data_IF_317473730100
#
_entry.id   IF_317473730100
#
_cell.length_a   1.000
_cell.length_b   1.000
_cell.length_c   1.000
_cell.angle_alpha   90.00
_cell.angle_beta   90.00
_cell.angle_gamma   90.00
#
_symmetry.space_group_name_H-M   'P 1'
#
loop_
_entity.id
_entity.type
_entity.pdbx_description
1 polymer ?
#
# COMPACT_ATOMS: atom_id res chain seq x y z
N UNK A 1 -36.35 -11.26 14.47
CA UNK A 1 -36.93 -10.55 13.23
C UNK A 1 -35.59 -9.66 12.50
N UNK A 2 -34.59 -10.24 11.46
CA UNK A 2 -33.22 -9.82 11.12
C UNK A 2 -33.66 -8.70 10.03
N UNK A 3 -33.92 -7.57 10.60
CA UNK A 3 -33.57 -6.54 9.32
C UNK A 3 -32.50 -6.62 8.68
N UNK A 4 -33.14 -6.31 7.61
CA UNK A 4 -32.35 -6.67 6.22
C UNK A 4 -32.00 -5.45 5.94
N UNK A 5 -31.51 -4.50 6.65
CA UNK A 5 -30.69 -3.37 5.82
C UNK A 5 -30.29 -2.89 4.27
N UNK A 6 -31.31 -2.15 4.22
CA UNK A 6 -31.02 -2.04 2.62
C UNK A 6 -29.61 -1.55 2.15
N UNK A 7 -29.40 -2.00 1.57
CA UNK A 7 -27.92 -2.08 0.66
C UNK A 7 -27.79 -0.58 -0.15
N UNK A 8 -27.27 0.27 0.60
CA UNK A 8 -27.21 1.35 -0.84
C UNK A 8 -26.91 1.82 -1.70
N UNK A 9 -27.40 2.30 -2.85
CA UNK A 9 -26.96 2.08 -4.11
C UNK A 9 -25.11 2.63 -4.49
N UNK A 10 -24.84 3.58 -3.26
CA UNK A 10 -23.57 3.72 -3.46
C UNK A 10 -22.68 2.44 -3.14
N UNK A 11 -22.81 1.54 -1.95
CA UNK A 11 -22.27 1.07 -1.68
C UNK A 11 -22.59 -0.14 -3.00
N UNK A 12 -23.33 -0.49 -3.32
CA UNK A 12 -23.17 -1.23 -4.68
C UNK A 12 -22.00 -0.79 -5.79
N UNK A 13 -22.35 0.41 -5.69
CA UNK A 13 -21.39 1.10 -7.10
C UNK A 13 -20.01 1.48 -6.67
N UNK A 14 -19.58 1.37 -5.07
CA UNK A 14 -18.55 1.11 -5.02
C UNK A 14 -17.65 -0.30 -4.70
N UNK A 15 -18.51 -1.35 -4.40
CA UNK A 15 -18.40 -2.97 -4.77
C UNK A 15 -17.49 -2.94 -6.25
N UNK A 16 -18.91 -2.57 -7.30
CA UNK A 16 -19.12 -3.04 -8.55
C UNK A 16 -17.51 -1.81 -9.05
N UNK A 17 -17.03 -1.14 -9.05
CA UNK A 17 -15.90 0.00 -9.22
C UNK A 17 -14.64 -1.17 -8.51
N UNK A 18 -14.44 -1.78 -7.32
CA UNK A 18 -13.57 -2.22 -7.02
C UNK A 18 -13.25 -3.15 -7.50
N UNK A 19 -14.72 -4.44 -7.97
CA UNK A 19 -14.44 -5.85 -8.52
C UNK A 19 -13.51 -5.49 -10.06
N UNK A 20 -14.16 -4.09 -10.79
CA UNK A 20 -14.08 -3.90 -11.80
C UNK A 20 -12.25 -3.91 -12.12
N UNK A 21 -11.39 -2.43 -10.97
CA UNK A 21 -10.57 -2.40 -10.69
C UNK A 21 -9.82 -3.51 -10.65
N UNK A 22 -9.76 -4.66 -9.72
CA UNK A 22 -9.78 -5.27 -9.39
C UNK A 22 -9.07 -6.74 -11.27
N UNK A 23 -10.37 -6.56 -11.77
CA UNK A 23 -10.12 -7.63 -13.03
C UNK A 23 -9.34 -6.83 -14.52
N UNK A 24 -9.08 -5.25 -13.94
CA UNK A 24 -8.34 -4.52 -15.01
C UNK A 24 -6.64 -4.92 -14.11
N UNK A 25 -6.46 -4.53 -13.11
CA UNK A 25 -5.50 -4.72 -12.42
C UNK A 25 -4.88 -6.53 -12.82
N UNK A 26 -5.40 -7.21 -12.62
CA UNK A 26 -5.58 -8.72 -12.94
C UNK A 26 -5.28 -9.36 -14.14
N UNK A 27 -6.10 -8.09 -15.46
CA UNK A 27 -5.49 -8.33 -16.97
C UNK A 27 -4.00 -8.12 -17.47
N UNK A 28 -3.62 -7.22 -16.54
CA UNK A 28 -2.55 -6.75 -17.08
C UNK A 28 -1.43 -7.52 -16.53
N UNK A 29 -2.00 -7.82 -14.92
CA UNK A 29 -0.55 -9.27 -14.98
C UNK A 29 -0.82 -10.50 -16.07
N UNK A 30 -1.89 -10.33 -16.03
CA UNK A 30 -1.48 -12.13 -17.20
C UNK A 30 -1.14 -11.30 -17.83
N UNK A 31 -1.36 -10.16 -18.93
CA UNK A 31 -0.60 -9.67 -20.08
C UNK A 31 0.51 -9.66 -19.86
N UNK A 32 1.31 -9.25 -19.22
CA UNK A 32 2.53 -8.63 -18.61
C UNK A 32 3.29 -10.30 -18.88
N UNK A 33 2.87 -11.26 -17.90
CA UNK A 33 3.32 -12.81 -18.15
C UNK A 33 3.42 -13.24 -19.37
N UNK A 34 2.33 -13.33 -19.63
CA UNK A 34 2.05 -13.79 -21.16
C UNK A 34 3.18 -13.01 -22.50
N UNK A 35 3.22 -11.90 -22.18
CA UNK A 35 4.18 -11.69 -23.07
C UNK A 35 5.75 -11.68 -22.44
N UNK A 36 6.05 -12.17 -21.11
CA UNK A 36 7.16 -12.72 -21.09
C UNK A 36 7.56 -14.10 -21.67
N UNK A 37 6.76 -14.87 -21.82
CA UNK A 37 6.82 -16.23 -22.63
C UNK A 37 6.98 -15.83 -24.18
N UNK A 38 5.49 -14.98 -24.55
CA UNK A 38 5.82 -14.54 -26.30
C UNK A 38 7.36 -13.61 -26.42
N UNK A 39 7.78 -13.26 -25.69
CA UNK A 39 8.96 -12.71 -25.72
C UNK A 39 10.30 -13.33 -25.95
N UNK A 40 10.00 -14.26 -24.86
CA UNK A 40 11.67 -15.58 -24.90
C UNK A 40 11.32 -16.37 -25.50
N UNK A 41 10.11 -16.97 -25.82
CA UNK A 41 9.29 -17.92 -26.86
C UNK A 41 10.34 -17.32 -28.37
N UNK A 42 9.72 -16.18 -28.72
CA UNK A 42 10.53 -15.47 -30.39
C UNK A 42 11.89 -15.59 -30.28
N UNK A 43 12.69 -14.70 -29.08
CA UNK A 43 14.24 -14.81 -28.95
C UNK A 43 14.84 -15.84 -29.08
N UNK A 44 14.23 -16.99 -28.53
CA UNK A 44 14.66 -19.11 -28.68
C UNK A 44 14.55 -19.11 -30.53
N UNK A 45 13.78 -18.54 -30.51
CA UNK A 45 13.53 -19.24 -32.23
C UNK A 45 12.02 -20.08 -32.39
N UNK A 46 11.34 -20.02 -31.09
CA UNK A 46 10.16 -20.97 -31.37
C UNK A 46 8.95 -20.28 -31.47
N UNK A 47 8.46 -20.80 -32.79
CA UNK A 47 7.04 -20.13 -33.55
C UNK A 47 5.76 -20.22 -32.34
N UNK A 48 5.48 -18.41 -32.41
CA UNK A 48 4.04 -18.61 -31.43
C UNK A 48 2.81 -18.18 -32.61
N UNK A 49 2.10 -19.35 -32.59
CA UNK A 49 1.15 -19.67 -33.30
C UNK A 49 -0.35 -18.14 -33.15
N UNK A 50 -0.46 -18.06 -31.32
CA UNK A 50 -1.45 -17.80 -31.33
C UNK A 50 -1.21 -16.88 -30.03
N UNK A 51 -1.52 -15.61 -29.07
CA UNK A 51 -1.62 -14.54 -27.93
C UNK A 51 -2.88 -14.33 -27.47
N UNK A 52 -3.20 -15.05 -26.26
CA UNK A 52 -4.92 -14.55 -26.07
C UNK A 52 -4.39 -13.99 -24.91
N UNK A 53 -5.27 -12.71 -24.80
CA UNK A 53 -5.79 -12.02 -23.32
C UNK A 53 -7.36 -12.52 -23.10
N UNK A 54 -7.53 -13.12 -22.10
CA UNK A 54 -8.59 -14.22 -21.42
C UNK A 54 -8.69 -15.25 -22.44
N UNK A 55 -10.15 -16.12 -22.07
CA UNK A 55 -10.59 -17.43 -22.56
C UNK A 55 -11.86 -17.38 -23.76
N UNK A 56 -11.89 -18.59 -24.33
CA UNK A 56 -13.62 -18.13 -24.71
C UNK A 56 -13.86 -17.51 -26.01
N UNK A 57 -14.48 -16.76 -26.46
CA UNK A 57 -14.83 -16.49 -27.69
C UNK A 57 -14.28 -15.17 -28.11
N UNK A 58 -13.76 -15.37 -28.98
CA UNK A 58 -12.78 -13.90 -29.52
C UNK A 58 -14.07 -13.24 -29.87
N UNK A 59 -13.46 -11.87 -28.99
CA UNK A 59 -13.95 -10.41 -29.17
C UNK A 59 -12.99 -9.69 -30.45
N UNK A 60 -12.24 -9.49 -30.15
CA UNK A 60 -10.83 -9.24 -31.01
C UNK A 60 -9.98 -10.02 -31.67
N UNK A 61 -9.10 -9.73 -32.55
CA UNK A 61 -8.04 -10.07 -32.86
C UNK A 61 -7.28 -9.46 -34.65
N UNK A 62 -5.96 -9.23 -34.01
CA UNK A 62 -5.39 -9.53 -35.74
C UNK A 62 -4.38 -10.17 -35.68
N UNK A 63 -3.65 -11.03 -36.78
CA UNK A 63 -2.80 -11.65 -37.03
C UNK A 63 -1.43 -10.37 -37.64
N UNK A 64 -0.16 -10.26 -36.61
CA UNK A 64 1.42 -10.47 -37.70
C UNK A 64 2.31 -10.76 -37.06
N UNK A 65 3.08 -10.88 -38.36
CA UNK A 65 4.17 -11.70 -38.03
C UNK A 65 4.22 -13.03 -37.83
N UNK A 66 2.80 -13.54 -38.32
CA UNK A 66 2.84 -15.51 -37.96
C UNK A 66 1.78 -15.50 -37.02
N UNK A 67 1.82 -14.76 -35.76
CA UNK A 67 0.97 -14.89 -34.50
C UNK A 67 -0.50 -13.90 -34.51
N UNK A 68 -1.64 -15.07 -33.96
CA UNK A 68 -3.10 -14.37 -34.62
C UNK A 68 -2.35 -13.69 -32.70
N UNK A 69 -3.10 -12.54 -32.59
CA UNK A 69 -3.16 -11.13 -31.46
C UNK A 69 -5.07 -11.81 -31.12
N UNK A 70 -5.06 -12.58 -30.02
CA UNK A 70 -6.45 -12.84 -30.02
C UNK A 70 -7.06 -11.70 -28.20
N UNK A 71 -8.22 -10.84 -28.12
CA UNK A 71 -8.93 -10.68 -26.92
C UNK A 71 -10.10 -11.49 -27.16
N UNK A 72 -9.95 -12.48 -25.82
CA UNK A 72 -11.03 -13.05 -25.80
C UNK A 72 -12.29 -12.73 -24.56
N UNK A 73 -13.56 -13.67 -24.56
CA UNK A 73 -14.49 -12.54 -23.19
C UNK A 73 -14.33 -12.63 -22.38
N UNK A 74 -13.37 -13.91 -21.66
CA UNK A 74 -13.53 -14.24 -20.51
C UNK A 74 -11.82 -13.60 -19.99
N UNK A 75 -11.86 -12.05 -19.42
CA UNK A 75 -10.91 -11.92 -18.48
C UNK A 75 -9.80 -12.41 -17.80
N UNK A 76 -10.21 -13.69 -17.45
CA UNK A 76 -9.53 -14.46 -16.44
C UNK A 76 -8.81 -15.18 -16.23
N UNK A 77 -7.70 -15.16 -17.93
CA UNK A 77 -6.48 -15.81 -17.82
C UNK A 77 -6.27 -15.43 -19.27
N UNK A 78 -4.76 -15.95 -19.58
CA UNK A 78 -4.29 -15.59 -21.31
C UNK A 78 -3.65 -16.99 -21.77
N UNK A 79 -3.27 -17.20 -22.73
CA UNK A 79 -2.14 -18.16 -23.15
C UNK A 79 -1.20 -17.94 -23.96
N UNK A 80 0.00 -18.31 -24.88
CA UNK A 80 0.82 -18.08 -25.29
C UNK A 80 0.94 -19.75 -26.10
N UNK A 81 0.27 -19.98 -27.49
CA UNK A 81 0.15 -21.28 -27.84
C UNK A 81 1.28 -21.08 -29.07
N UNK A 82 2.46 -21.96 -28.39
CA UNK A 82 3.44 -22.45 -29.20
C UNK A 82 3.75 -23.52 -30.38
N UNK A 83 4.26 -23.85 -31.40
CA UNK A 83 4.47 -24.59 -32.37
C UNK A 83 4.77 -25.44 -31.31
N UNK A 84 4.19 -26.98 -31.54
CA UNK A 84 4.39 -28.13 -31.15
C UNK A 84 4.75 -28.30 -29.29
N UNK A 85 4.08 -27.42 -28.81
CA UNK A 85 3.50 -27.57 -27.10
C UNK A 85 2.74 -28.51 -26.56
N UNK A 86 1.75 -28.81 -27.98
CA UNK A 86 0.86 -30.00 -26.97
C UNK A 86 0.70 -31.35 -27.43
N UNK A 87 0.19 -31.89 -26.10
CA UNK A 87 0.73 -33.40 -26.05
C UNK A 87 0.34 -34.35 -27.70
N UNK A 88 0.90 -34.83 -27.91
CA UNK A 88 0.23 -35.13 -29.71
C UNK A 88 0.64 -34.18 -31.13
N UNK A 89 1.29 -33.45 -30.63
CA UNK A 89 1.72 -32.57 -31.91
C UNK A 89 3.12 -31.92 -32.07
N UNK A 90 3.87 -33.01 -30.85
CA UNK A 90 5.43 -33.27 -30.72
C UNK A 90 6.46 -33.11 -32.18
N UNK A 91 7.00 -32.05 -32.38
CA UNK A 91 7.24 -32.04 -33.82
C UNK A 91 8.86 -32.31 -33.76
N UNK A 92 9.75 -32.60 -34.67
CA UNK A 92 11.34 -32.30 -34.62
C UNK A 92 11.55 -31.18 -35.60
N UNK A 93 9.88 -30.80 -36.36
CA UNK A 93 10.59 -29.33 -37.31
C UNK A 93 10.96 -28.02 -36.42
N UNK A 94 11.87 -27.59 -36.99
CA UNK A 94 12.88 -26.08 -36.73
C UNK A 94 11.52 -25.34 -36.43
N UNK A 95 11.86 -24.62 -35.25
CA UNK A 95 10.69 -23.75 -34.39
C UNK A 95 9.68 -23.94 -33.66
N UNK A 96 9.56 -25.32 -33.15
CA UNK A 96 8.74 -26.25 -32.50
C UNK A 96 9.59 -26.27 -31.22
N UNK A 97 8.53 -26.05 -30.22
CA UNK A 97 8.74 -25.84 -28.61
C UNK A 97 9.27 -27.48 -28.21
N UNK A 98 8.91 -28.51 -28.43
CA UNK A 98 9.93 -29.98 -28.27
C UNK A 98 10.70 -30.10 -29.33
N UNK A 99 11.15 -29.43 -30.31
CA UNK A 99 12.31 -29.53 -30.72
C UNK A 99 13.60 -28.18 -29.78
N UNK A 100 12.76 -27.81 -29.42
CA UNK A 100 13.91 -26.38 -28.84
C UNK A 100 14.86 -27.18 -27.70
N UNK A 101 16.06 -26.30 -27.50
CA UNK A 101 16.69 -27.03 -26.41
C UNK A 101 16.46 -26.97 -25.26
N UNK A 102 16.66 -28.08 -24.20
CA UNK A 102 16.23 -27.65 -22.71
C UNK A 102 16.37 -26.65 -22.47
N UNK A 103 17.49 -25.97 -22.15
CA UNK A 103 18.15 -24.44 -21.82
C UNK A 103 16.93 -23.42 -22.61
N UNK A 104 16.46 -23.66 -23.47
CA UNK A 104 15.52 -22.62 -24.30
C UNK A 104 14.06 -22.91 -23.73
N UNK A 105 13.51 -24.03 -23.32
CA UNK A 105 12.34 -24.47 -22.86
C UNK A 105 12.26 -23.74 -21.41
N UNK A 106 13.39 -23.90 -20.65
CA UNK A 106 13.42 -23.80 -19.57
C UNK A 106 13.08 -21.69 -19.15
N UNK A 107 14.37 -21.26 -20.09
CA UNK A 107 14.21 -19.70 -20.13
C UNK A 107 12.53 -19.34 -21.01
N UNK A 108 12.05 -19.59 -21.55
CA UNK A 108 10.83 -19.60 -22.21
C UNK A 108 9.81 -19.57 -20.55
N UNK A 109 9.58 -21.18 -19.72
CA UNK A 109 9.07 -21.26 -18.80
C UNK A 109 8.71 -20.48 -17.73
N UNK A 110 10.22 -19.83 -17.26
CA UNK A 110 10.48 -18.75 -16.19
C UNK A 110 10.52 -17.64 -16.99
N UNK A 111 10.53 -16.98 -17.99
CA UNK A 111 9.41 -15.27 -18.43
C UNK A 111 8.53 -15.16 -18.15
N UNK A 112 7.52 -15.70 -18.17
CA UNK A 112 6.31 -15.40 -17.43
C UNK A 112 6.46 -14.62 -16.36
N UNK A 113 6.58 -15.49 -15.38
CA UNK A 113 6.87 -14.81 -13.76
C UNK A 113 8.17 -13.99 -14.01
N UNK A 114 9.20 -14.37 -14.33
CA UNK A 114 10.05 -12.97 -14.38
C UNK A 114 9.80 -11.86 -14.52
N UNK A 115 8.99 -11.49 -15.90
CA UNK A 115 8.49 -10.54 -16.47
C UNK A 115 7.13 -9.87 -15.30
N UNK A 116 6.69 -10.72 -14.68
CA UNK A 116 5.85 -9.78 -13.78
C UNK A 116 6.67 -9.46 -12.64
N UNK A 117 7.75 -10.13 -12.00
CA UNK A 117 8.78 -9.66 -10.74
C UNK A 117 9.43 -7.90 -11.76
N UNK A 118 10.03 -7.89 -13.01
CA UNK A 118 10.12 -7.18 -13.35
C UNK A 118 9.14 -5.62 -13.53
N UNK A 119 7.77 -6.26 -13.90
CA UNK A 119 6.81 -4.96 -13.70
C UNK A 119 6.49 -4.67 -12.44
N UNK A 120 6.65 -5.60 -11.77
CA UNK A 120 6.18 -5.21 -9.87
C UNK A 120 7.59 -4.36 -9.73
N UNK A 121 8.41 -4.07 -10.03
CA UNK A 121 9.68 -3.43 -9.94
C UNK A 121 9.43 -2.02 -10.59
N UNK A 122 9.53 -2.02 -11.67
CA UNK A 122 9.06 -1.08 -12.31
C UNK A 122 7.73 -0.19 -11.79
N UNK A 123 6.49 -0.85 -11.46
CA UNK A 123 5.34 0.04 -10.61
C UNK A 123 5.99 0.56 -9.47
N UNK A 124 6.71 -0.29 -8.79
CA UNK A 124 7.35 0.33 -7.40
C UNK A 124 7.95 1.68 -7.62
N UNK A 125 9.10 1.70 -8.14
CA UNK A 125 9.94 2.50 -9.07
C UNK A 125 9.01 4.13 -9.32
N UNK A 126 8.02 3.79 -10.36
CA UNK A 126 7.16 4.33 -10.52
C UNK A 126 6.37 5.31 -9.94
N UNK A 127 5.81 4.60 -8.39
CA UNK A 127 4.98 4.77 -7.38
C UNK A 127 6.22 5.46 -6.25
N UNK A 128 7.04 5.56 -6.32
CA UNK A 128 8.27 6.15 -5.54
C UNK A 128 8.52 7.31 -6.14
N UNK A 129 8.58 7.82 -7.22
CA UNK A 129 8.88 8.80 -8.23
C UNK A 129 7.81 9.61 -8.03
N UNK A 130 6.74 9.51 -8.15
CA UNK A 130 5.25 10.06 -7.66
C UNK A 130 5.22 10.56 -6.65
N UNK A 131 5.68 9.80 -5.54
CA UNK A 131 6.04 10.19 -3.84
C UNK A 131 4.85 9.53 -3.25
N UNK A 132 5.10 9.10 -1.96
CA UNK A 132 4.03 8.48 -1.02
C UNK A 132 4.06 9.50 0.26
N UNK A 133 2.91 9.84 0.44
CA UNK A 133 2.64 10.35 1.52
C UNK A 133 3.13 9.57 2.83
N UNK A 134 3.81 10.55 3.60
CA UNK A 134 4.21 9.42 4.53
C UNK A 134 4.10 10.32 5.79
N UNK A 135 3.71 9.88 7.19
CA UNK A 135 3.61 10.49 8.54
C UNK A 135 5.04 11.09 9.04
N UNK A 136 5.03 12.55 8.98
CA UNK A 136 6.09 12.97 9.68
C UNK A 136 6.29 12.96 11.23
N UNK A 137 8.00 12.63 11.66
CA UNK A 137 8.33 12.60 12.94
C UNK A 137 7.50 13.27 14.09
N UNK A 138 6.89 14.48 13.57
CA UNK A 138 6.26 15.01 15.14
C UNK A 138 5.11 14.11 15.84
N UNK A 139 5.50 14.94 16.99
CA UNK A 139 4.66 14.40 18.05
C UNK A 139 3.49 14.69 18.10
N UNK A 140 2.52 13.70 18.19
CA UNK A 140 0.65 14.29 18.24
C UNK A 140 0.71 14.25 20.10
N UNK A 141 0.33 12.83 20.36
CA UNK A 141 -0.03 12.89 21.53
C UNK A 141 1.48 12.39 22.64
N UNK A 142 1.47 12.37 23.71
CA UNK A 142 2.54 11.87 24.49
C UNK A 142 1.72 11.26 26.00
N UNK A 143 1.41 9.94 25.93
CA UNK A 143 0.38 9.00 26.83
C UNK A 143 1.00 9.55 28.70
N UNK A 144 -0.12 9.80 29.61
CA UNK A 144 0.36 9.83 30.62
C UNK A 144 1.37 8.68 31.64
N UNK A 145 2.08 8.62 32.72
CA UNK A 145 2.64 7.56 32.91
C UNK A 145 3.97 6.97 32.01
N UNK A 146 4.39 7.45 31.13
CA UNK A 146 4.78 7.01 30.02
C UNK A 146 6.66 7.65 30.14
N UNK A 147 7.57 6.64 29.63
CA UNK A 147 8.90 6.99 29.27
C UNK A 147 9.03 8.21 28.79
N UNK A 148 8.14 8.63 27.57
CA UNK A 148 8.63 9.79 26.64
C UNK A 148 8.09 10.95 27.69
N UNK A 149 7.43 11.09 28.35
CA UNK A 149 6.32 12.06 29.21
C UNK A 149 7.49 12.33 30.57
N UNK A 150 8.13 10.93 31.40
CA UNK A 150 9.44 11.50 32.22
C UNK A 150 10.33 12.13 31.77
N UNK A 151 11.01 11.42 30.08
CA UNK A 151 11.55 12.35 29.48
C UNK A 151 11.99 13.64 29.22
N UNK A 152 10.49 14.23 29.54
CA UNK A 152 9.93 15.49 29.29
C UNK A 152 9.77 15.85 27.87
N UNK A 153 9.06 14.79 26.61
CA UNK A 153 8.77 14.91 25.01
C UNK A 153 7.64 15.48 25.55
N UNK A 154 7.38 16.27 24.76
CA UNK A 154 6.07 16.99 24.54
C UNK A 154 5.33 16.86 23.20
N UNK A 155 4.30 17.46 23.12
CA UNK A 155 3.58 17.32 21.87
C UNK A 155 3.63 18.57 20.75
N UNK A 156 4.23 18.34 19.13
CA UNK A 156 4.41 19.39 18.77
C UNK A 156 5.94 19.08 18.58
N UNK A 157 6.58 18.39 19.16
CA UNK A 157 8.25 18.24 19.33
C UNK A 157 8.50 17.32 17.96
N UNK A 158 9.11 17.75 16.88
CA UNK A 158 9.96 17.27 15.99
C UNK A 158 11.06 16.36 16.39
N UNK A 159 11.04 14.72 15.82
CA UNK A 159 12.04 14.01 16.14
C UNK A 159 13.23 14.20 15.03
N UNK A 160 14.69 14.83 15.51
CA UNK A 160 15.55 15.01 14.13
C UNK A 160 16.40 13.62 14.28
N UNK A 161 16.79 13.01 15.24
CA UNK A 161 17.36 11.85 15.09
C UNK A 161 17.51 11.11 16.63
N UNK A 162 17.70 9.73 16.17
CA UNK A 162 18.07 8.43 17.71
C UNK A 162 19.17 8.38 17.31
N UNK A 163 20.17 8.01 18.84
CA UNK A 163 21.19 7.61 18.47
C UNK A 163 22.31 7.82 17.35
N UNK A 164 21.81 9.32 16.73
CA UNK A 164 22.50 10.23 15.81
C UNK A 164 22.07 9.83 14.45
N UNK A 165 21.11 8.58 14.56
CA UNK A 165 20.43 8.37 13.41
C UNK A 165 19.02 9.31 12.89
N UNK A 166 19.64 9.71 11.53
CA UNK A 166 18.42 10.58 11.23
C UNK A 166 17.04 10.02 10.53
N UNK A 167 15.88 10.63 11.54
CA UNK A 167 14.74 10.18 11.37
C UNK A 167 13.89 11.11 10.55
N UNK A 168 13.39 10.85 9.43
CA UNK A 168 12.73 11.02 8.15
C UNK A 168 11.19 10.80 8.41
N UNK A 169 10.47 9.83 9.30
CA UNK A 169 9.58 9.48 8.84
C UNK A 169 9.07 8.84 10.34
N UNK A 170 7.83 8.95 10.30
CA UNK A 170 6.98 8.19 11.95
C UNK A 170 7.52 6.75 11.68
N UNK A 171 7.69 5.86 10.73
CA UNK A 171 7.59 4.66 10.58
C UNK A 171 9.32 3.86 11.19
N UNK A 172 10.46 5.12 11.26
CA UNK A 172 11.66 4.99 11.18
C UNK A 172 11.92 4.87 12.82
N UNK A 173 11.11 5.66 12.79
CA UNK A 173 11.12 6.33 14.89
C UNK A 173 10.65 5.12 15.61
N UNK A 174 9.19 4.05 14.92
CA UNK A 174 8.46 3.28 15.78
C UNK A 174 9.49 2.50 15.51
N UNK A 175 10.52 1.84 14.35
CA UNK A 175 10.84 1.03 13.84
C UNK A 175 11.86 0.75 14.93
N UNK A 176 12.50 2.09 15.15
CA UNK A 176 13.87 2.30 16.25
C UNK A 176 13.74 1.54 17.56
N UNK A 177 12.54 2.54 17.98
CA UNK A 177 11.73 2.04 19.52
C UNK A 177 11.66 0.51 20.03
N UNK A 178 11.09 0.38 19.29
CA UNK A 178 10.27 -0.78 18.95
C UNK A 178 11.26 -1.95 19.41
N UNK A 179 12.51 -2.41 18.53
CA UNK A 179 13.54 -2.87 18.42
C UNK A 179 14.46 -2.65 19.75
N UNK A 180 14.18 -2.11 20.35
CA UNK A 180 15.15 -1.31 22.08
C UNK A 180 14.40 -1.52 23.22
N UNK A 181 13.86 -2.74 23.16
CA UNK A 181 13.27 -2.89 24.67
C UNK A 181 14.52 -2.47 26.05
N UNK A 182 13.81 -1.31 26.33
CA UNK A 182 14.63 -0.98 27.62
C UNK A 182 16.47 -0.67 27.85
N UNK A 183 16.70 -0.46 26.43
CA UNK A 183 17.89 0.03 26.00
C UNK A 183 17.68 1.79 25.86
N UNK A 184 18.53 2.10 26.44
CA UNK A 184 19.06 3.75 26.58
C UNK A 184 18.47 4.54 25.08
N UNK A 185 18.14 5.00 24.74
CA UNK A 185 17.47 5.82 23.28
C UNK A 185 18.42 7.74 23.65
N UNK A 186 19.25 8.08 22.88
CA UNK A 186 19.24 9.03 22.95
C UNK A 186 18.62 10.23 21.44
N UNK A 187 17.62 10.91 22.14
CA UNK A 187 17.30 11.57 21.06
C UNK A 187 17.54 13.17 21.03
N UNK A 188 17.86 13.05 19.84
CA UNK A 188 17.64 15.03 19.03
C UNK A 188 16.06 14.86 18.71
N UNK A 189 15.73 16.06 19.26
CA UNK A 189 14.39 16.93 19.24
C UNK A 189 14.65 18.66 19.05
N UNK A 190 13.36 18.92 17.90
CA UNK A 190 13.70 20.48 17.78
C UNK A 190 12.04 20.97 18.35
N UNK A 191 12.18 21.72 19.30
CA UNK A 191 11.38 22.09 20.01
C UNK A 191 10.73 23.65 19.35
N UNK A 192 9.34 23.85 19.28
CA UNK A 192 8.77 24.93 18.69
C UNK A 192 9.66 26.08 19.74
N UNK A 193 10.11 27.26 19.58
CA UNK A 193 10.57 28.68 20.57
C UNK A 193 11.55 28.12 21.25
N UNK A 194 12.14 26.51 21.32
CA UNK A 194 13.85 26.26 22.09
C UNK A 194 15.01 25.84 21.23
N UNK A 195 14.09 25.53 20.10
CA UNK A 195 15.24 25.04 19.04
C UNK A 195 15.77 23.81 19.59
N UNK A 196 17.32 22.98 19.38
CA UNK A 196 17.51 21.53 19.65
C UNK A 196 17.40 21.40 21.09
N UNK A 197 17.11 20.70 21.11
CA UNK A 197 16.93 19.78 22.63
C UNK A 197 17.43 17.94 22.61
N UNK A 198 18.44 18.07 23.46
CA UNK A 198 18.52 16.01 23.81
C UNK A 198 18.14 15.63 24.94
N UNK A 199 17.47 14.50 24.33
CA UNK A 199 16.31 14.15 25.56
C UNK A 199 17.05 12.58 25.85
N UNK A 200 17.09 11.82 27.19
CA UNK A 200 17.46 10.53 27.02
C UNK A 200 16.06 9.80 27.06
N UNK A 201 15.58 8.77 26.63
CA UNK A 201 14.45 7.67 27.02
C UNK A 201 14.57 6.50 26.92
N UNK A 202 14.44 5.57 27.69
CA UNK A 202 14.54 4.10 28.07
C UNK A 202 12.79 3.42 27.38
N UNK A 203 12.51 2.92 26.45
CA UNK A 203 11.58 2.39 26.34
C UNK A 203 11.09 1.51 27.00
N UNK A 204 9.83 0.69 27.80
CA UNK A 204 9.37 0.18 28.32
C UNK A 204 9.41 -1.34 27.54
N UNK A 205 9.61 -2.52 28.19
CA UNK A 205 9.72 -3.55 27.86
C UNK A 205 8.26 -4.33 27.27
N UNK A 206 7.79 -4.35 26.37
CA UNK A 206 6.10 -5.01 26.55
C UNK A 206 6.41 -6.14 25.94
N UNK A 207 5.37 -7.01 25.73
CA UNK A 207 5.18 -8.52 25.78
C UNK A 207 3.77 -8.75 24.74
N UNK A 208 4.38 -9.00 23.16
CA UNK A 208 2.94 -8.83 22.00
C UNK A 208 3.45 -10.32 21.49
N UNK A 209 2.32 -10.53 20.94
CA UNK A 209 2.04 -11.85 19.94
C UNK A 209 2.42 -11.33 18.41
N UNK A 210 3.28 -11.93 17.44
CA UNK A 210 3.62 -11.44 16.67
C UNK A 210 2.36 -12.33 15.77
N UNK A 211 2.40 -11.67 14.43
CA UNK A 211 0.79 -12.19 13.59
C UNK A 211 1.28 -14.26 12.83
N UNK A 212 2.42 -14.77 13.78
CA UNK A 212 2.57 -16.47 13.79
C UNK A 212 2.18 -16.98 15.16
N UNK A 213 1.92 -15.91 16.07
CA UNK A 213 1.36 -16.53 17.28
C UNK A 213 2.87 -16.35 18.70
N UNK A 214 3.97 -16.27 18.26
CA UNK A 214 5.20 -16.37 18.68
C UNK A 214 4.99 -14.88 19.44
N UNK A 215 5.47 -14.95 21.01
CA UNK A 215 5.43 -13.85 21.57
C UNK A 215 7.45 -13.02 21.22
N UNK A 216 6.90 -11.85 21.19
CA UNK A 216 7.87 -10.93 21.37
C UNK A 216 8.15 -9.57 22.12
N UNK A 217 9.47 -9.54 22.36
CA UNK A 217 9.91 -8.64 23.61
C UNK A 217 9.98 -6.92 22.51
N UNK A 218 9.28 -6.24 22.87
CA UNK A 218 9.24 -4.88 22.29
C UNK A 218 9.03 -3.12 23.23
N UNK A 219 9.92 -2.60 22.37
CA UNK A 219 9.97 -1.03 23.09
C UNK A 219 8.86 -0.10 22.92
N UNK A 220 8.35 0.42 23.98
CA UNK A 220 7.41 1.13 24.10
C UNK A 220 7.97 2.51 24.36
N UNK A 221 7.76 4.04 24.12
CA UNK A 221 7.71 4.81 24.84
C UNK A 221 6.26 5.77 25.41
N UNK A 222 5.43 5.65 24.98
CA UNK A 222 3.91 5.91 24.80
C UNK A 222 3.60 7.22 24.25
N UNK A 223 3.95 7.24 22.64
CA UNK A 223 3.83 8.98 21.97
C UNK A 223 3.03 8.17 20.57
N UNK A 224 2.41 8.75 20.25
CA UNK A 224 1.60 8.93 18.79
C UNK A 224 1.86 10.04 17.96
N UNK A 225 1.66 9.56 16.62
CA UNK A 225 2.14 10.83 15.69
C UNK A 225 1.09 11.94 15.45
N UNK A 226 1.55 12.91 15.50
CA UNK A 226 1.03 13.94 14.62
C UNK A 226 0.14 13.90 13.48
N UNK A 227 -1.45 12.84 13.32
CA UNK A 227 -2.17 12.88 12.32
C UNK A 227 -3.30 13.46 12.25
N UNK A 228 -3.49 14.97 11.87
CA UNK A 228 -4.83 15.38 12.39
C UNK A 228 -5.51 16.28 10.86
N UNK A 229 -4.76 15.86 10.29
CA UNK A 229 -4.79 16.36 8.57
C UNK A 229 -6.48 15.51 8.03
N UNK A 230 -7.15 16.34 7.44
CA UNK A 230 -8.31 15.64 6.49
C UNK A 230 -7.58 14.99 5.25
N UNK A 231 -7.58 13.39 4.59
CA UNK A 231 -7.07 13.18 4.02
C UNK A 231 -8.34 12.86 2.83
N UNK A 232 -9.37 12.76 3.63
CA UNK A 232 -10.87 12.02 2.89
C UNK A 232 -12.02 12.45 3.39
N UNK A 233 -13.30 13.21 2.64
CA UNK A 233 -13.97 13.39 3.30
C UNK A 233 -15.15 12.66 2.09
N UNK A 234 -16.06 11.99 2.99
CA UNK A 234 -17.27 11.46 2.38
C UNK A 234 -18.23 12.63 1.72
N UNK A 235 -18.98 12.38 0.50
CA UNK A 235 -19.78 13.20 -0.18
C UNK A 235 -21.36 12.82 0.73
N UNK A 236 -21.88 13.97 0.71
CA UNK A 236 -22.69 13.95 1.38
C UNK A 236 -23.06 14.05 2.81
N UNK A 237 -21.75 13.89 3.62
CA UNK A 237 -21.79 13.69 4.98
C UNK A 237 -21.50 15.12 5.56
N UNK A 238 -21.75 15.45 7.09
CA UNK A 238 -21.64 16.46 7.92
C UNK A 238 -20.31 17.08 7.67
N UNK A 239 -19.48 16.60 7.71
CA UNK A 239 -17.93 16.91 7.51
C UNK A 239 -18.10 18.00 5.65
N UNK A 240 -18.57 17.62 4.90
CA UNK A 240 -18.70 18.07 3.45
C UNK A 240 -19.54 19.23 3.61
N UNK A 241 -20.74 18.56 4.20
CA UNK A 241 -22.04 19.95 4.33
C UNK A 241 -21.14 21.25 5.58
N UNK A 242 -20.31 20.94 6.37
CA UNK A 242 -20.02 22.25 7.52
C UNK A 242 -18.74 22.37 6.81
N UNK A 243 -18.75 22.52 5.39
CA UNK A 243 -17.49 23.19 4.51
C UNK A 243 -16.02 23.06 4.85
N UNK A 244 -15.77 21.61 5.55
CA UNK A 244 -14.28 21.00 5.90
C UNK A 244 -13.86 20.60 4.43
N UNK A 245 -12.55 20.75 4.17
CA UNK A 245 -12.10 20.47 2.79
C UNK A 245 -10.65 19.31 2.81
N UNK A 246 -10.20 18.91 1.61
CA UNK A 246 -9.39 17.96 1.82
C UNK A 246 -7.75 18.77 2.14
N UNK A 247 -7.16 18.23 3.03
CA UNK A 247 -5.68 18.59 3.91
C UNK A 247 -6.10 19.98 4.95
N UNK A 248 -7.32 20.36 5.24
CA UNK A 248 -7.70 21.26 6.24
C UNK A 248 -7.26 20.37 7.83
N UNK A 249 -6.16 20.86 8.97
CA UNK A 249 -5.81 20.20 10.22
C UNK A 249 -6.99 20.65 10.97
N UNK A 250 -6.78 19.83 11.41
CA UNK A 250 -8.36 19.87 12.64
C UNK A 250 -7.59 20.12 14.36
N UNK A 251 -7.29 21.18 14.71
CA UNK A 251 -6.63 21.57 15.91
C UNK A 251 -7.34 21.09 17.18
N UNK A 252 -8.89 21.13 17.06
CA UNK A 252 -10.14 21.23 18.15
C UNK A 252 -11.33 20.82 17.66
N UNK A 253 -11.64 19.79 18.36
CA UNK A 253 -13.49 19.70 18.50
C UNK A 253 -13.89 20.38 20.19
N UNK A 254 -14.86 21.33 20.04
CA UNK A 254 -15.15 22.10 21.24
C UNK A 254 -14.01 22.89 21.75
N UNK A 255 -13.63 22.24 22.77
CA UNK A 255 -13.05 22.68 24.02
C UNK A 255 -11.68 21.21 24.17
N UNK A 256 -11.95 20.02 22.81
CA UNK A 256 -10.83 19.05 23.17
C UNK A 256 -9.67 19.53 21.98
N UNK A 257 -8.58 20.09 22.20
CA UNK A 257 -7.08 19.82 21.29
C UNK A 257 -7.31 18.35 20.55
N UNK A 258 -7.06 18.53 19.18
CA UNK A 258 -7.39 17.15 18.45
C UNK A 258 -5.44 16.68 17.29
N UNK A 259 -4.88 16.17 18.34
CA UNK A 259 -3.26 15.47 17.86
C UNK A 259 -3.48 14.52 16.84
N UNK A 260 -3.91 13.89 16.84
CA UNK A 260 -4.74 12.13 15.91
C UNK A 260 -6.21 11.98 16.02
N UNK A 261 -5.86 11.07 15.12
CA UNK A 261 -7.63 9.97 15.29
C UNK A 261 -8.33 9.48 16.40
N UNK A 262 -7.04 9.02 17.61
CA UNK A 262 -7.63 8.89 18.70
C UNK A 262 -8.26 9.46 19.63
N UNK A 263 -8.10 10.90 19.35
CA UNK A 263 -8.25 11.90 19.80
C UNK A 263 -10.24 12.73 19.01
N UNK A 264 -9.63 12.54 18.14
CA UNK A 264 -11.19 12.57 17.40
C UNK A 264 -12.21 12.08 17.46
N UNK A 265 -11.55 10.45 17.97
CA UNK A 265 -12.93 9.74 18.52
C UNK A 265 -13.95 10.15 19.70
N UNK A 266 -13.21 10.17 20.35
CA UNK A 266 -14.25 10.71 21.49
C UNK A 266 -14.66 12.02 21.89
N UNK A 267 -13.98 12.62 20.90
CA UNK A 267 -14.53 14.39 21.04
C UNK A 267 -16.04 14.57 19.46
N UNK A 268 -15.80 13.36 18.58
CA UNK A 268 -16.97 13.64 17.74
C UNK A 268 -17.64 12.51 16.96
N UNK A 269 -16.92 10.76 16.86
CA UNK A 269 -17.59 10.11 16.43
C UNK A 269 -18.26 9.43 17.42
N UNK A 270 -18.45 9.73 18.99
CA UNK A 270 -19.01 8.90 19.70
C UNK A 270 -20.50 9.30 20.41
N UNK A 271 -20.46 11.19 19.29
CA UNK A 271 -21.34 11.79 19.48
C UNK A 271 -22.47 12.10 18.70
N UNK A 272 -22.51 10.87 18.17
CA UNK A 272 -24.27 11.14 16.89
C UNK A 272 -25.24 12.34 17.41
N UNK A 273 -25.05 12.99 16.34
CA UNK A 273 -26.61 14.01 16.10
C UNK A 273 -25.69 15.38 17.24
N UNK A 274 -25.22 14.90 17.60
CA UNK A 274 -24.45 16.36 18.56
C UNK A 274 -24.29 17.46 17.53
N UNK A 275 -24.28 18.95 17.27
CA UNK A 275 -24.00 20.37 17.07
C UNK A 275 -22.20 20.32 17.44
N UNK A 276 -21.31 19.65 16.34
CA UNK A 276 -19.77 20.25 16.91
C UNK A 276 -19.50 21.26 16.76
N UNK A 277 -18.52 21.99 17.18
CA UNK A 277 -18.02 23.36 16.56
C UNK A 277 -16.36 23.09 15.93
N UNK A 278 -15.99 22.77 15.06
CA UNK A 278 -14.25 22.26 14.69
C UNK A 278 -13.47 23.56 14.15
N UNK A 279 -12.58 23.77 14.98
CA UNK A 279 -11.52 24.45 14.90
C UNK A 279 -10.65 23.93 13.80
N UNK A 280 -10.07 24.42 12.68
CA UNK A 280 -9.42 24.13 11.56
C UNK A 280 -8.53 25.02 11.52
N UNK A 281 -7.12 24.34 11.09
CA UNK A 281 -6.31 25.41 10.41
C UNK A 281 -6.25 25.15 8.68
N UNK A 282 -6.45 26.28 8.22
CA UNK A 282 -6.34 25.72 6.47
C UNK A 282 -5.39 26.42 6.14
N UNK A 283 -4.57 25.76 5.34
CA UNK A 283 -3.28 26.75 4.59
C UNK A 283 -3.80 26.86 3.18
N UNK A 284 -3.78 28.10 2.86
CA UNK A 284 -3.89 28.75 1.12
C UNK A 284 -2.79 28.72 0.16
#
# INVERSE_FOLDING_TARGET
MFEISSISLDTVSAFGFKIFAFLVGLAVLIFVHELGHFLAARKCGVIVEKFSIGFGKKLFGFTSRGTEFIVAAIPLGGYVKMKGEELGEETSEEGSFSAAPPQHRLLIAFAGPAFNILFALAIYVFVYMIGVETIGPVIGTVKENSPALEAGLQTGDKIISVNNNPIRFWSQLQKKVYHSPGEKLDFQIERLNKGIINLEIIPTTEEIKNLFGDTEQVGLIGITPLANTITYIKKESAAEKAGLQLNDRIIAVQNINIFGWSDLRPAAVDKPGESLTFKIQRNN
#
